data_IF_879138993737
#
_entry.id   IF_879138993737
#
_cell.length_a   1.000
_cell.length_b   1.000
_cell.length_c   1.000
_cell.angle_alpha   90.00
_cell.angle_beta   90.00
_cell.angle_gamma   90.00
#
_symmetry.space_group_name_H-M   'P 1'
#
loop_
_entity.id
_entity.type
_entity.pdbx_description
1 polymer ?
#
# COMPACT_ATOMS: atom_id res chain seq x y z
N UNK A 1 0.54 -23.19 -11.86
CA UNK A 1 1.17 -24.26 -11.15
C UNK A 1 1.79 -24.18 -9.60
N UNK A 2 0.76 -24.97 -9.32
CA UNK A 2 0.25 -25.18 -7.71
C UNK A 2 1.82 -25.07 -6.91
N UNK A 3 2.88 -26.00 -7.90
CA UNK A 3 3.92 -26.29 -6.78
C UNK A 3 4.87 -25.00 -7.03
N UNK A 4 5.02 -24.00 -7.80
CA UNK A 4 5.76 -22.34 -7.85
C UNK A 4 4.74 -21.88 -7.32
N UNK A 5 3.39 -21.77 -6.95
CA UNK A 5 2.53 -20.82 -6.00
C UNK A 5 3.37 -21.05 -4.49
N UNK A 6 3.54 -22.30 -3.98
CA UNK A 6 3.99 -22.82 -2.77
C UNK A 6 5.44 -22.86 -2.50
N UNK A 7 5.99 -22.69 -3.16
CA UNK A 7 7.50 -22.16 -3.73
C UNK A 7 7.44 -20.70 -3.23
N UNK A 8 6.84 -19.91 -3.74
CA UNK A 8 6.58 -18.42 -3.17
C UNK A 8 6.51 -18.36 -1.95
N UNK A 9 5.23 -18.85 -1.92
CA UNK A 9 4.79 -18.86 -0.32
C UNK A 9 6.46 -19.10 0.98
N UNK A 10 6.48 -20.20 0.44
CA UNK A 10 7.66 -20.51 1.11
C UNK A 10 9.34 -19.95 1.13
N UNK A 11 9.12 -18.96 -0.03
CA UNK A 11 10.24 -17.86 0.34
C UNK A 11 9.67 -16.80 1.22
N UNK A 12 8.19 -16.26 0.98
CA UNK A 12 7.67 -15.08 1.46
C UNK A 12 8.08 -15.23 3.38
N UNK A 13 8.02 -16.57 3.57
CA UNK A 13 8.11 -17.38 5.24
C UNK A 13 9.44 -16.95 5.58
N UNK A 14 10.05 -17.89 4.86
CA UNK A 14 11.57 -17.70 5.13
C UNK A 14 12.04 -16.43 4.96
N UNK A 15 11.89 -15.18 4.47
CA UNK A 15 12.54 -13.90 4.49
C UNK A 15 11.50 -13.23 5.55
N UNK A 16 10.29 -13.22 6.00
CA UNK A 16 9.30 -13.25 7.20
C UNK A 16 10.54 -13.73 8.74
N UNK A 17 10.87 -14.66 8.43
CA UNK A 17 11.28 -15.37 9.58
C UNK A 17 12.63 -14.84 10.16
N UNK A 18 13.51 -14.65 8.97
CA UNK A 18 14.73 -13.96 8.93
C UNK A 18 15.37 -12.40 9.48
N UNK A 19 13.86 -11.80 8.38
CA UNK A 19 13.50 -10.50 9.24
C UNK A 19 13.42 -10.23 10.45
N UNK A 20 12.43 -10.98 10.84
CA UNK A 20 11.78 -10.87 12.83
C UNK A 20 13.41 -11.77 13.71
N UNK A 21 13.92 -12.68 12.59
CA UNK A 21 15.47 -13.64 13.63
C UNK A 21 16.22 -12.28 13.86
N UNK A 22 16.52 -11.64 12.51
CA UNK A 22 17.41 -10.70 12.96
C UNK A 22 17.27 -9.73 13.87
N UNK A 23 16.13 -8.89 14.03
CA UNK A 23 15.36 -7.96 14.92
C UNK A 23 15.99 -8.27 16.29
N UNK A 24 15.36 -9.64 16.22
CA UNK A 24 15.50 -10.33 17.98
C UNK A 24 16.71 -10.54 17.95
N UNK A 25 17.77 -11.20 17.31
CA UNK A 25 19.18 -10.59 17.24
C UNK A 25 20.06 -9.62 17.44
N UNK A 26 19.56 -8.00 17.07
CA UNK A 26 20.29 -7.45 17.17
C UNK A 26 19.45 -6.42 18.14
N UNK A 27 18.43 -6.44 18.31
CA UNK A 27 17.63 -5.83 19.27
C UNK A 27 17.02 -6.66 20.89
N UNK A 28 16.85 -7.67 20.74
CA UNK A 28 16.32 -8.55 21.90
C UNK A 28 14.83 -8.70 22.04
N UNK A 29 14.56 -7.77 21.39
CA UNK A 29 12.58 -7.81 20.71
C UNK A 29 12.66 -6.97 19.53
N UNK A 30 10.81 -7.85 19.49
CA UNK A 30 10.55 -7.52 18.27
C UNK A 30 9.84 -5.74 17.80
N UNK A 31 9.56 -5.26 18.71
CA UNK A 31 8.94 -3.61 19.03
C UNK A 31 9.46 -2.91 17.72
N UNK A 32 10.68 -3.27 17.12
CA UNK A 32 11.63 -2.34 16.04
C UNK A 32 11.11 -2.60 14.74
N UNK A 33 9.62 -2.33 14.50
CA UNK A 33 9.03 -2.19 13.28
C UNK A 33 9.71 -1.82 11.85
N UNK A 34 10.08 -0.59 12.18
CA UNK A 34 11.07 -0.08 11.53
C UNK A 34 12.02 -0.88 10.52
N UNK A 35 12.70 -1.55 11.81
CA UNK A 35 13.70 -2.18 11.20
C UNK A 35 13.19 -3.85 10.53
N UNK A 36 12.38 -4.03 10.88
CA UNK A 36 11.96 -5.35 10.43
C UNK A 36 11.37 -4.98 8.75
N UNK A 37 10.61 -4.21 8.76
CA UNK A 37 9.82 -4.00 7.81
C UNK A 37 11.27 -3.19 6.28
N UNK A 38 12.42 -2.74 6.74
CA UNK A 38 12.86 -1.85 5.70
C UNK A 38 13.56 -3.26 5.69
N UNK A 39 14.26 -4.85 6.74
CA UNK A 39 15.33 -6.05 6.48
C UNK A 39 13.87 -6.81 5.06
N UNK A 40 13.00 -6.94 5.81
CA UNK A 40 11.97 -7.38 4.79
C UNK A 40 11.80 -7.07 3.47
N UNK A 41 11.91 -5.90 3.33
CA UNK A 41 11.72 -4.59 1.89
C UNK A 41 13.18 -5.34 1.09
N UNK A 42 14.11 -4.92 1.63
CA UNK A 42 15.48 -5.33 1.32
C UNK A 42 15.68 -6.82 0.71
N UNK A 43 16.00 -7.68 1.60
CA UNK A 43 15.57 -9.03 1.21
C UNK A 43 14.86 -10.02 0.65
N UNK A 44 13.34 -9.08 0.58
CA UNK A 44 12.57 -9.28 -0.62
C UNK A 44 12.31 -8.59 -2.43
N UNK A 45 13.53 -7.60 -2.44
CA UNK A 45 14.19 -6.97 -3.39
C UNK A 45 15.37 -7.65 -3.94
N UNK A 46 16.38 -7.70 -2.81
CA UNK A 46 17.47 -8.94 -3.27
C UNK A 46 16.81 -10.23 -3.96
N UNK A 47 16.10 -11.09 -3.27
CA UNK A 47 15.22 -12.16 -3.76
C UNK A 47 14.58 -12.07 -5.27
N UNK A 48 13.89 -11.01 -5.47
CA UNK A 48 13.66 -10.57 -6.82
C UNK A 48 14.36 -10.70 -7.52
N UNK A 49 15.66 -10.29 -7.65
CA UNK A 49 16.77 -10.69 -8.52
C UNK A 49 17.27 -12.16 -9.19
N UNK A 50 17.50 -12.49 -8.29
CA UNK A 50 17.25 -14.25 -8.47
C UNK A 50 16.47 -14.62 -9.35
N UNK A 51 17.14 -15.55 -10.94
CA UNK A 51 16.04 -16.26 -12.06
C UNK A 51 15.68 -17.06 -11.65
N UNK A 52 15.76 -17.97 -10.52
CA UNK A 52 14.92 -18.93 -9.97
C UNK A 52 13.44 -18.46 -9.49
N UNK A 53 13.48 -16.78 -8.96
CA UNK A 53 12.37 -16.14 -8.33
C UNK A 53 11.76 -15.67 -9.35
N UNK A 54 12.12 -15.18 -10.80
CA UNK A 54 11.82 -14.60 -11.51
C UNK A 54 10.74 -15.19 -12.07
N UNK A 55 10.84 -16.88 -12.27
CA UNK A 55 10.46 -18.13 -12.94
C UNK A 55 9.25 -18.08 -12.65
N UNK A 56 8.90 -18.18 -11.04
CA UNK A 56 7.99 -18.70 -10.75
C UNK A 56 6.19 -18.17 -10.91
N UNK A 57 5.97 -19.02 -11.56
CA UNK A 57 5.00 -18.75 -11.82
C UNK A 57 3.34 -18.84 -10.69
N UNK A 58 2.49 -18.04 -11.41
CA UNK A 58 1.16 -17.94 -10.49
C UNK A 58 1.81 -16.79 -8.90
N UNK A 59 2.88 -16.17 -8.69
CA UNK A 59 2.97 -15.51 -7.58
C UNK A 59 2.17 -13.75 -7.62
N UNK A 60 2.07 -13.65 -9.00
CA UNK A 60 0.83 -12.28 -8.58
C UNK A 60 -0.17 -12.92 -8.44
N UNK A 61 -1.27 -13.95 -8.77
CA UNK A 61 -2.57 -14.32 -8.12
C UNK A 61 -2.28 -14.94 -6.87
N UNK A 62 -1.07 -15.39 -6.43
CA UNK A 62 -1.27 -16.22 -4.68
C UNK A 62 -0.99 -14.82 -4.01
N UNK A 63 -0.37 -13.59 -4.42
CA UNK A 63 -0.39 -12.26 -3.62
C UNK A 63 -1.73 -11.74 -3.46
N UNK A 64 -2.39 -11.45 -4.79
CA UNK A 64 -3.70 -10.70 -4.61
C UNK A 64 -4.53 -11.72 -3.75
N UNK A 65 -4.44 -13.01 -3.79
CA UNK A 65 -5.45 -14.12 -2.54
C UNK A 65 -5.42 -13.15 -1.40
N UNK A 66 -3.45 -13.68 -1.18
CA UNK A 66 -3.36 -13.25 0.12
C UNK A 66 -3.54 -11.81 0.67
N UNK A 67 -3.59 -10.78 0.08
CA UNK A 67 -4.40 -9.42 0.24
C UNK A 67 -5.54 -9.31 0.24
N UNK A 68 -6.22 -9.83 -0.45
CA UNK A 68 -7.99 -9.78 -0.14
C UNK A 68 -8.31 -10.72 0.97
N UNK A 69 -7.59 -11.78 1.78
CA UNK A 69 -8.14 -12.33 2.78
C UNK A 69 -7.27 -11.26 3.90
N UNK A 70 -6.05 -10.62 3.79
CA UNK A 70 -6.28 -9.31 4.73
C UNK A 70 -6.74 -8.50 5.17
N UNK A 71 -7.40 -8.01 3.72
CA UNK A 71 -8.23 -7.03 3.65
C UNK A 71 -9.39 -7.41 4.48
N UNK A 72 -10.07 -8.80 4.00
CA UNK A 72 -10.71 -9.45 4.83
C UNK A 72 -11.30 -9.16 6.52
N UNK A 73 -9.97 -10.10 6.78
CA UNK A 73 -9.32 -9.75 8.14
C UNK A 73 -9.58 -8.32 8.83
N UNK A 74 -8.92 -6.99 8.32
CA UNK A 74 -8.90 -5.53 8.71
C UNK A 74 -10.28 -5.66 8.62
N UNK A 75 -11.23 -6.09 7.55
CA UNK A 75 -12.62 -5.36 7.91
C UNK A 75 -13.31 -6.07 8.89
N UNK A 76 -13.12 -7.11 9.36
CA UNK A 76 -13.53 -8.02 11.11
C UNK A 76 -13.21 -7.33 12.15
N UNK A 77 -12.66 -7.05 12.09
CA UNK A 77 -11.71 -6.21 13.03
C UNK A 77 -12.06 -5.07 13.17
N UNK A 78 -13.10 -4.26 12.46
CA UNK A 78 -13.85 -2.90 12.75
C UNK A 78 -14.67 -2.70 13.55
N UNK A 79 -15.00 -2.57 14.56
CA UNK A 79 -16.13 -2.02 15.18
C UNK A 79 -17.01 -0.78 15.10
N UNK A 80 -18.06 -1.26 14.85
CA UNK A 80 -18.98 0.12 14.23
C UNK A 80 -19.71 0.89 15.35
N UNK A 81 -19.48 0.07 16.49
CA UNK A 81 -20.50 0.67 17.94
C UNK A 81 -19.31 1.71 18.07
N UNK A 82 -17.81 1.35 18.43
CA UNK A 82 -17.16 2.44 17.95
C UNK A 82 -16.91 3.79 17.20
N UNK A 83 -17.02 3.25 16.30
CA UNK A 83 -17.09 4.04 14.87
C UNK A 83 -18.35 4.99 14.61
N UNK A 84 -19.52 4.78 15.19
CA UNK A 84 -20.39 5.52 15.54
C UNK A 84 -20.90 6.32 16.32
N UNK A 85 -20.25 5.83 17.61
CA UNK A 85 -19.50 6.59 18.89
C UNK A 85 -18.65 7.96 18.49
N UNK A 86 -17.23 7.73 18.48
CA UNK A 86 -16.30 8.24 18.41
C UNK A 86 -16.01 9.02 17.02
N UNK A 87 -16.72 8.48 15.77
CA UNK A 87 -16.08 8.48 14.51
C UNK A 87 -16.92 9.27 13.41
N UNK A 88 -18.25 9.90 13.89
CA UNK A 88 -18.80 10.79 13.06
C UNK A 88 -18.26 11.53 12.38
N UNK A 89 -17.61 12.97 13.17
CA UNK A 89 -16.69 13.66 12.48
C UNK A 89 -15.17 13.14 11.63
N UNK A 90 -14.84 12.16 11.97
CA UNK A 90 -13.99 11.38 10.97
C UNK A 90 -13.93 10.99 10.01
N UNK A 91 -15.31 10.23 10.36
CA UNK A 91 -15.75 9.32 8.47
C UNK A 91 -16.23 10.64 7.98
N UNK A 92 -16.98 11.93 8.45
CA UNK A 92 -17.47 12.97 7.45
C UNK A 92 -16.43 13.71 6.76
N UNK A 93 -14.98 13.89 7.36
CA UNK A 93 -14.11 14.86 7.17
C UNK A 93 -13.34 13.79 6.31
N UNK A 94 -13.42 11.90 6.68
CA UNK A 94 -12.52 11.11 4.98
C UNK A 94 -13.59 11.11 3.88
N UNK A 95 -15.15 11.00 4.13
CA UNK A 95 -15.66 11.09 3.22
C UNK A 95 -15.55 12.61 2.25
N UNK A 96 -15.47 13.92 2.55
CA UNK A 96 -15.17 14.91 2.18
C UNK A 96 -13.93 15.01 1.88
N UNK A 97 -12.76 14.22 1.97
CA UNK A 97 -11.20 14.44 1.89
C UNK A 97 -11.45 12.97 0.47
N UNK A 98 -11.72 12.56 0.84
CA UNK A 98 -11.77 11.26 -0.38
C UNK A 98 -12.64 11.81 -1.58
N UNK A 99 -14.21 12.35 -1.49
CA UNK A 99 -14.75 13.38 -2.59
C UNK A 99 -13.81 14.05 -3.89
N UNK A 100 -13.22 15.21 -2.20
CA UNK A 100 -12.41 15.76 -2.35
C UNK A 100 -11.40 15.26 -3.58
N UNK A 101 -10.75 14.45 -3.11
CA UNK A 101 -9.84 14.03 -3.56
C UNK A 101 -9.50 13.53 -5.43
N UNK A 102 -10.89 12.65 -5.35
CA UNK A 102 -11.59 12.08 -6.30
C UNK A 102 -11.60 13.33 -7.26
N UNK A 103 -12.32 14.37 -7.13
CA UNK A 103 -12.87 15.00 -7.42
C UNK A 103 -11.69 16.18 -8.22
N UNK A 104 -11.23 16.76 -7.64
CA UNK A 104 -9.66 17.43 -7.92
C UNK A 104 -8.47 16.26 -9.20
N UNK A 105 -8.20 15.26 -8.63
CA UNK A 105 -7.79 14.32 -9.23
C UNK A 105 -8.43 14.17 -10.90
N UNK A 106 -9.71 14.42 -10.99
CA UNK A 106 -10.94 14.00 -12.25
C UNK A 106 -10.72 15.28 -12.64
N UNK A 107 -10.99 16.34 -12.40
CA UNK A 107 -10.86 17.85 -12.50
C UNK A 107 -9.52 18.08 -13.67
N UNK A 108 -8.48 17.75 -12.77
CA UNK A 108 -7.13 17.82 -13.11
C UNK A 108 -6.58 16.71 -14.17
N UNK A 109 -7.18 15.66 -14.44
CA UNK A 109 -6.80 14.64 -15.35
C UNK A 109 -7.65 15.78 -16.65
N UNK A 110 -9.33 16.06 -16.69
CA UNK A 110 -9.57 16.24 -17.61
C UNK A 110 -8.80 17.89 -18.06
N UNK A 111 -8.62 18.47 -16.93
CA UNK A 111 -7.83 19.99 -17.52
C UNK A 111 -5.86 19.17 -18.49
N UNK A 112 -5.62 18.33 -18.13
CA UNK A 112 -4.37 18.20 -18.79
C UNK A 112 -4.49 16.40 -19.70
N UNK A 113 -6.08 16.26 -20.09
CA UNK A 113 -6.32 15.23 -21.07
C UNK A 113 -5.95 14.19 -21.00
N UNK A 114 -6.01 13.91 -19.79
CA UNK A 114 -4.99 12.20 -19.11
C UNK A 114 -6.10 11.11 -19.79
N UNK A 115 -4.90 10.07 -20.47
CA UNK A 115 -6.16 8.90 -20.86
C UNK A 115 -7.18 7.95 -19.77
N UNK A 116 -7.76 7.39 -19.89
CA UNK A 116 -8.91 6.74 -18.80
C UNK A 116 -7.79 5.44 -18.02
N UNK A 117 -7.09 5.13 -18.54
CA UNK A 117 -6.19 4.01 -17.73
C UNK A 117 -5.21 4.74 -17.13
N UNK A 118 -4.42 5.61 -17.38
CA UNK A 118 -3.51 6.29 -16.50
C UNK A 118 -4.99 6.67 -15.28
N UNK A 119 -5.53 7.85 -15.54
CA UNK A 119 -6.35 8.41 -14.58
C UNK A 119 -7.06 7.15 -13.71
N UNK A 120 -7.53 5.69 -14.29
CA UNK A 120 -7.64 4.91 -13.03
C UNK A 120 -6.59 4.56 -12.31
N UNK A 121 -5.25 3.95 -12.98
CA UNK A 121 -4.00 3.60 -11.98
C UNK A 121 -2.99 4.65 -11.11
N UNK A 122 -3.52 5.89 -11.38
CA UNK A 122 -2.98 7.00 -10.75
C UNK A 122 -4.04 7.26 -9.39
N UNK A 123 -5.61 7.43 -9.64
CA UNK A 123 -6.26 7.48 -8.88
C UNK A 123 -6.27 6.23 -7.28
N UNK A 124 -6.02 4.78 -8.25
CA UNK A 124 -5.82 3.42 -7.13
C UNK A 124 -4.38 3.92 -7.13
N UNK A 125 -3.46 4.01 -7.35
CA UNK A 125 -2.53 4.95 -6.36
C UNK A 125 -2.53 5.35 -5.42
N UNK A 126 -3.36 6.45 -5.39
CA UNK A 126 -3.49 7.59 -4.75
C UNK A 126 -4.88 7.50 -3.78
N UNK A 127 -5.41 6.40 -3.86
CA UNK A 127 -6.71 6.30 -2.38
C UNK A 127 -6.49 4.97 -1.98
N UNK A 128 -5.50 3.57 -3.05
CA UNK A 128 -5.60 2.46 -2.26
C UNK A 128 -4.10 2.09 -1.77
N UNK A 129 -3.36 3.05 -2.75
CA UNK A 129 -2.15 2.40 -1.83
C UNK A 129 -1.18 1.35 -3.46
N UNK A 130 0.06 1.60 -3.71
CA UNK A 130 0.73 0.66 -4.62
C UNK A 130 0.49 -0.91 -4.85
N UNK A 131 -0.29 -1.34 -3.48
CA UNK A 131 -0.36 -2.98 -3.45
C UNK A 131 -1.23 -3.47 -4.69
N UNK A 132 -2.19 -1.83 -4.97
CA UNK A 132 -3.60 -2.55 -5.42
C UNK A 132 -3.26 -2.50 -7.29
N UNK A 133 -2.22 -2.01 -7.59
CA UNK A 133 -1.72 -1.20 -8.96
C UNK A 133 -2.13 -2.88 -9.68
N UNK A 134 -1.66 -3.97 -9.54
CA UNK A 134 -2.14 -5.15 -9.75
C UNK A 134 -3.09 -5.30 -10.59
N UNK A 135 -4.36 -5.34 -9.13
CA UNK A 135 -5.59 -5.73 -9.95
C UNK A 135 -6.23 -4.93 -10.81
N UNK A 136 -5.68 -3.21 -10.84
CA UNK A 136 -5.98 -2.46 -11.82
C UNK A 136 -5.65 -3.68 -13.26
N UNK A 137 -4.46 -3.03 -13.14
CA UNK A 137 -3.92 -3.77 -14.07
C UNK A 137 -4.34 -5.03 -15.01
N UNK A 138 -4.63 -6.23 -13.87
CA UNK A 138 -5.62 -7.57 -14.45
C UNK A 138 -6.78 -7.22 -15.37
N UNK A 139 -7.23 -5.90 -14.80
CA UNK A 139 -9.06 -5.65 -14.94
C UNK A 139 -8.79 -4.44 -16.57
N UNK A 140 -7.61 -3.73 -16.54
CA UNK A 140 -7.76 -2.90 -17.87
C UNK A 140 -6.69 -3.36 -18.74
N UNK A 141 -6.20 -5.00 -18.67
CA UNK A 141 -5.31 -5.22 -19.34
C UNK A 141 -3.89 -4.28 -19.43
N UNK A 142 -3.82 -3.47 -18.58
CA UNK A 142 -2.50 -2.35 -19.40
C UNK A 142 -1.36 -2.48 -18.51
N UNK A 143 -1.02 -3.57 -18.65
CA UNK A 143 0.73 -4.26 -17.80
C UNK A 143 1.67 -3.37 -17.56
N UNK A 144 1.48 -2.11 -18.75
CA UNK A 144 2.87 -1.33 -19.03
C UNK A 144 2.60 -0.22 -18.00
N UNK A 145 1.25 0.13 -17.59
CA UNK A 145 1.18 1.09 -16.09
C UNK A 145 1.34 0.40 -15.29
N UNK A 146 1.55 -0.56 -14.85
CA UNK A 146 2.18 -1.54 -13.48
C UNK A 146 3.25 -0.24 -13.06
N UNK A 147 4.24 -0.81 -13.42
CA UNK A 147 5.68 0.33 -12.90
C UNK A 147 5.35 1.42 -12.50
N UNK A 148 4.44 2.19 -13.51
CA UNK A 148 4.51 3.71 -13.54
C UNK A 148 3.47 4.18 -12.27
N UNK A 149 2.38 2.97 -12.02
CA UNK A 149 1.42 3.03 -11.17
C UNK A 149 2.11 2.61 -9.70
N UNK A 150 2.76 2.28 -9.90
CA UNK A 150 3.68 1.19 -8.47
C UNK A 150 4.28 2.58 -7.74
N UNK A 151 5.64 3.32 -8.68
CA UNK A 151 6.58 4.42 -8.78
C UNK A 151 5.19 5.78 -8.33
N UNK A 152 4.50 6.02 -8.64
CA UNK A 152 2.97 6.75 -8.66
C UNK A 152 2.73 6.89 -7.22
N UNK A 153 2.85 5.75 -7.06
CA UNK A 153 2.01 5.07 -5.37
C UNK A 153 2.93 5.54 -4.42
N UNK A 154 3.97 5.00 -4.88
CA UNK A 154 4.95 5.14 -3.81
C UNK A 154 5.80 6.60 -3.01
N UNK A 155 5.61 7.24 -4.13
CA UNK A 155 5.74 8.89 -4.58
C UNK A 155 4.43 9.73 -3.49
N UNK A 156 3.54 9.03 -3.96
CA UNK A 156 2.25 9.87 -3.65
C UNK A 156 2.54 10.00 -1.98
N UNK A 157 2.81 8.57 -1.50
CA UNK A 157 2.49 8.13 -0.03
C UNK A 157 3.89 8.74 0.54
N UNK A 158 5.13 9.22 -0.25
CA UNK A 158 6.27 9.75 0.56
C UNK A 158 5.95 11.66 0.89
N UNK A 159 5.19 11.86 -0.12
CA UNK A 159 4.92 13.27 -0.23
C UNK A 159 3.90 13.25 0.32
N UNK A 160 2.49 12.66 0.33
CA UNK A 160 1.75 12.55 1.51
C UNK A 160 2.00 12.93 2.86
N UNK A 161 3.23 11.66 3.34
CA UNK A 161 3.20 11.92 4.83
C UNK A 161 4.10 12.85 5.37
N UNK A 162 4.71 13.41 4.26
CA UNK A 162 5.30 15.00 4.68
C UNK A 162 4.58 16.34 4.86
N UNK A 163 3.64 16.31 3.87
CA UNK A 163 2.55 17.69 3.82
C UNK A 163 1.71 17.00 4.47
N UNK A 164 1.00 15.86 5.27
CA UNK A 164 0.20 15.79 6.16
C UNK A 164 0.68 16.24 7.58
N UNK A 165 2.25 15.20 7.71
CA UNK A 165 2.32 16.05 8.94
C UNK A 165 2.96 17.63 9.04
N UNK A 166 3.67 18.30 7.95
CA UNK A 166 3.52 19.86 7.63
C UNK A 166 2.59 20.55 8.24
N UNK A 167 1.65 20.02 7.49
CA UNK A 167 -0.02 20.37 7.92
C UNK A 167 -0.56 20.33 9.23
N UNK A 168 -0.49 19.37 9.61
CA UNK A 168 -0.88 19.12 11.44
C UNK A 168 0.13 19.94 11.89
N UNK A 169 1.14 20.25 12.13
CA UNK A 169 1.94 21.24 12.51
C UNK A 169 1.31 22.83 12.35
N UNK A 170 1.50 23.09 10.73
CA UNK A 170 0.95 24.53 10.57
C UNK A 170 -0.55 25.03 11.08
N UNK A 171 -1.45 23.83 11.25
CA UNK A 171 -2.52 23.79 11.76
C UNK A 171 -2.70 24.06 13.29
N UNK A 172 -2.07 23.31 14.04
CA UNK A 172 -1.48 23.04 15.59
C UNK A 172 -1.18 24.70 15.84
N UNK A 173 -0.02 25.04 14.93
CA UNK A 173 0.66 26.64 15.28
C UNK A 173 -0.33 27.60 15.13
N UNK A 174 -1.54 27.72 14.05
CA UNK A 174 -2.27 28.78 13.60
C UNK A 174 -3.54 28.67 14.35
N UNK A 175 -3.83 27.64 15.50
CA UNK A 175 -5.24 27.60 16.20
C UNK A 175 -4.26 27.69 17.45
N UNK A 176 -3.23 28.28 17.81
CA UNK A 176 -3.21 28.20 19.36
C UNK A 176 -2.55 27.25 20.08
N UNK A 177 -2.57 25.75 19.60
CA UNK A 177 -2.58 24.33 20.63
C UNK A 177 -0.95 24.70 21.01
N UNK A 178 -0.68 25.22 22.31
CA UNK A 178 0.43 24.94 22.75
C UNK A 178 0.26 23.39 23.72
#
# INVERSE_FOLDING_TARGET
NYRDSMRAVLLTLAIIGASLGACRLVFGHLENIAFIMLLLTTLSIAASFAPRVRRLENTFETGEYFLLMFCVALGMLADFSEILAQGPDIIAFSVFAFLGTVLLHLLGAALFRIDRDTVLFTSVAALYGPAFIGQVASITGNRQLIFSGIAAGLLGYAIGNYLGIGLAYALRAWLGGG
#
